data_IF_883204431752
#
_entry.id   IF_883204431752
#
_cell.length_a   1.000
_cell.length_b   1.000
_cell.length_c   1.000
_cell.angle_alpha   90.00
_cell.angle_beta   90.00
_cell.angle_gamma   90.00
#
_symmetry.space_group_name_H-M   'P 1'
#
loop_
_entity.id
_entity.type
_entity.pdbx_description
1 polymer ?
#
# COMPACT_ATOMS: atom_id res chain seq x y z
N UNK A 1 2.50 -31.79 75.28
CA UNK A 1 2.23 -33.02 75.37
C UNK A 1 2.32 -33.91 74.39
N UNK A 2 2.72 -34.89 74.06
CA UNK A 2 2.03 -36.08 73.69
C UNK A 2 2.22 -35.64 72.04
N UNK A 3 2.17 -35.16 70.94
CA UNK A 3 3.03 -36.39 69.64
C UNK A 3 1.91 -37.52 69.36
N UNK A 4 1.27 -37.57 68.45
CA UNK A 4 1.07 -38.84 67.93
C UNK A 4 2.08 -38.99 66.18
N UNK A 5 2.42 -39.44 66.31
CA UNK A 5 3.24 -40.14 64.66
C UNK A 5 1.99 -40.94 64.17
N UNK A 6 2.08 -40.57 62.72
CA UNK A 6 1.74 -42.14 61.75
C UNK A 6 2.75 -41.85 60.52
N UNK A 7 3.03 -43.11 60.57
CA UNK A 7 4.30 -43.48 59.07
C UNK A 7 3.69 -43.74 58.27
N UNK A 8 3.92 -42.57 56.72
CA UNK A 8 4.09 -42.91 55.58
C UNK A 8 3.60 -44.47 54.91
N UNK A 9 3.04 -44.30 53.72
CA UNK A 9 3.03 -44.55 52.75
C UNK A 9 3.30 -43.68 51.59
N UNK A 10 4.67 -43.75 50.73
CA UNK A 10 5.06 -43.62 49.46
C UNK A 10 4.19 -44.24 47.81
N UNK A 11 3.42 -43.50 47.26
CA UNK A 11 3.59 -44.48 45.92
C UNK A 11 4.01 -42.84 44.85
N UNK A 12 4.80 -42.84 44.30
CA UNK A 12 5.41 -42.40 43.23
C UNK A 12 4.35 -42.98 42.25
N UNK A 13 3.84 -42.42 41.73
CA UNK A 13 3.55 -42.65 39.90
C UNK A 13 3.71 -41.38 39.34
N UNK A 14 4.82 -41.51 38.25
CA UNK A 14 5.25 -40.22 37.61
C UNK A 14 3.80 -40.54 36.46
N UNK A 15 3.76 -39.27 36.31
CA UNK A 15 2.62 -38.78 35.41
C UNK A 15 3.49 -37.27 34.26
N UNK A 16 4.10 -38.16 33.34
CA UNK A 16 4.77 -36.61 32.47
C UNK A 16 4.00 -35.74 32.51
N UNK A 17 5.76 -34.41 32.46
CA UNK A 17 5.59 -33.26 32.18
C UNK A 17 5.00 -32.85 30.95
N UNK A 18 3.50 -32.56 30.26
CA UNK A 18 3.29 -32.02 29.10
C UNK A 18 4.09 -30.19 29.00
N UNK A 19 5.41 -30.14 28.70
CA UNK A 19 5.91 -28.81 28.59
C UNK A 19 5.29 -28.32 27.53
N UNK A 20 4.19 -27.58 27.47
CA UNK A 20 3.39 -26.98 26.59
C UNK A 20 4.04 -25.90 26.29
N UNK A 21 5.15 -25.58 24.96
CA UNK A 21 5.62 -24.71 24.47
C UNK A 21 4.17 -23.79 23.67
N UNK A 22 3.69 -22.48 24.29
CA UNK A 22 2.88 -21.35 23.74
C UNK A 22 4.03 -20.94 22.86
N UNK A 23 4.26 -21.22 21.91
CA UNK A 23 5.37 -20.11 20.90
C UNK A 23 3.66 -18.98 20.51
N UNK A 24 4.51 -17.65 20.69
CA UNK A 24 3.65 -16.15 19.67
C UNK A 24 3.17 -16.28 18.43
N UNK A 25 2.98 -15.45 18.35
CA UNK A 25 2.32 -14.40 16.83
C UNK A 25 1.28 -15.31 16.63
N UNK A 26 0.05 -14.50 16.96
CA UNK A 26 -1.01 -13.85 15.98
C UNK A 26 -1.00 -12.77 14.80
N UNK A 27 0.09 -12.69 14.48
CA UNK A 27 0.30 -11.57 13.51
C UNK A 27 -1.57 -12.02 12.33
N UNK A 28 -2.03 -10.69 12.76
CA UNK A 28 -3.38 -10.68 12.29
C UNK A 28 -3.38 -9.85 10.97
N UNK A 29 -2.72 -11.09 9.54
CA UNK A 29 -2.56 -11.05 8.14
C UNK A 29 -3.83 -10.20 7.57
N UNK A 30 -3.56 -9.09 6.84
CA UNK A 30 -4.71 -8.77 5.66
C UNK A 30 -4.72 -9.87 5.06
N UNK A 31 -6.12 -9.97 4.37
CA UNK A 31 -6.22 -10.97 3.05
C UNK A 31 -5.12 -11.19 1.95
N UNK A 32 -4.72 -12.02 2.13
CA UNK A 32 -3.57 -12.18 1.17
C UNK A 32 -4.35 -12.01 -0.62
N UNK A 33 -4.12 -11.33 -1.09
CA UNK A 33 -4.58 -10.44 -2.81
C UNK A 33 -3.95 -11.58 -4.02
N UNK A 34 -4.73 -12.58 -3.96
CA UNK A 34 -4.37 -13.51 -4.78
C UNK A 34 -3.72 -13.17 -6.32
N UNK A 35 -3.15 -11.95 -6.74
CA UNK A 35 -3.05 -11.39 -7.75
C UNK A 35 -1.85 -12.51 -8.11
N UNK A 36 -1.67 -13.57 -9.60
CA UNK A 36 -0.90 -14.26 -10.30
C UNK A 36 0.49 -12.95 -10.29
N UNK A 37 1.60 -13.65 -10.24
CA UNK A 37 3.12 -12.64 -10.33
C UNK A 37 2.82 -11.65 -11.48
N UNK A 38 2.27 -12.35 -12.84
CA UNK A 38 2.06 -11.31 -14.10
C UNK A 38 1.30 -10.22 -13.77
N UNK A 39 0.55 -9.77 -12.88
CA UNK A 39 -0.02 -8.74 -12.77
C UNK A 39 0.68 -7.56 -11.46
N UNK A 40 1.44 -8.14 -11.12
CA UNK A 40 2.02 -6.73 -9.79
C UNK A 40 2.64 -5.55 -10.62
N UNK A 41 2.55 -4.76 -9.94
CA UNK A 41 2.95 -3.41 -10.03
C UNK A 41 4.50 -2.75 -9.04
N UNK A 42 5.09 -1.64 -9.55
CA UNK A 42 6.34 -1.27 -8.51
C UNK A 42 5.59 -0.73 -7.28
N UNK A 43 4.19 0.03 -7.47
CA UNK A 43 3.27 0.10 -6.08
C UNK A 43 3.17 -1.07 -5.08
N UNK A 44 2.95 -2.02 -5.63
CA UNK A 44 2.71 -3.13 -5.22
C UNK A 44 3.58 -3.59 -3.84
N UNK A 45 4.48 -3.30 -3.89
CA UNK A 45 6.16 -3.29 -2.99
C UNK A 45 5.90 -1.90 -1.73
N UNK A 46 5.20 -0.65 -2.01
CA UNK A 46 4.59 0.02 -0.86
C UNK A 46 4.13 -0.02 0.07
N UNK A 47 3.97 0.52 1.08
CA UNK A 47 2.89 0.38 2.33
C UNK A 47 1.24 0.67 1.60
N UNK A 48 0.42 -0.27 2.62
CA UNK A 48 -0.86 -0.15 1.59
C UNK A 48 -1.94 0.82 2.47
N UNK A 49 -1.58 1.10 3.75
CA UNK A 49 -1.79 2.51 4.75
C UNK A 49 -1.27 3.30 4.29
N UNK A 50 -2.08 4.70 4.75
CA UNK A 50 -1.63 5.93 5.03
C UNK A 50 -2.30 6.54 5.87
N UNK A 51 -1.40 7.57 6.74
CA UNK A 51 -1.73 8.30 8.00
C UNK A 51 -3.04 9.41 7.22
N UNK A 52 -4.14 9.13 7.70
CA UNK A 52 -5.23 10.66 7.08
C UNK A 52 -5.54 11.02 8.20
N UNK A 53 -5.43 10.98 9.52
CA UNK A 53 -5.92 11.64 11.06
C UNK A 53 -6.18 12.71 10.73
N UNK A 54 -5.10 13.84 9.85
CA UNK A 54 -5.43 15.33 9.90
C UNK A 54 -5.96 15.54 8.17
N UNK A 55 -6.53 14.60 7.48
CA UNK A 55 -7.77 14.86 6.63
C UNK A 55 -9.07 14.95 6.63
N UNK A 56 -9.29 16.24 6.09
CA UNK A 56 -11.24 16.39 6.10
C UNK A 56 -11.91 15.39 6.19
N UNK A 57 -12.89 15.24 6.73
CA UNK A 57 -14.04 14.27 7.12
C UNK A 57 -14.16 13.21 5.64
N UNK A 58 -14.58 14.06 4.87
CA UNK A 58 -14.95 13.72 3.82
C UNK A 58 -14.01 12.69 2.84
N UNK A 59 -12.88 13.20 2.70
CA UNK A 59 -11.78 12.59 2.53
C UNK A 59 -11.07 11.44 3.34
N UNK A 60 -11.35 11.33 4.65
CA UNK A 60 -11.03 10.02 5.59
C UNK A 60 -12.37 9.39 5.22
N UNK A 61 -12.96 9.72 4.64
CA UNK A 61 -14.39 8.41 4.16
C UNK A 61 -14.13 8.18 2.66
N UNK A 62 -13.66 8.48 2.34
CA UNK A 62 -12.94 8.00 0.72
C UNK A 62 -11.99 7.35 0.65
N UNK A 63 -10.53 7.81 2.06
CA UNK A 63 -9.45 6.97 1.86
C UNK A 63 -10.20 5.33 2.58
N UNK A 64 -11.29 5.40 3.69
CA UNK A 64 -11.98 4.15 3.79
C UNK A 64 -12.41 3.19 2.82
N UNK A 65 -13.41 3.97 1.97
CA UNK A 65 -14.09 3.23 1.07
C UNK A 65 -13.06 3.00 -0.02
N UNK A 66 -11.96 3.74 -0.38
CA UNK A 66 -10.93 3.29 -1.23
C UNK A 66 -10.40 1.80 -0.63
N UNK A 67 -9.93 1.60 0.76
CA UNK A 67 -9.09 0.71 1.64
C UNK A 67 -9.86 -0.47 1.35
N UNK A 68 -11.08 -0.07 1.50
CA UNK A 68 -11.93 -1.91 1.81
C UNK A 68 -12.63 -2.04 0.18
N UNK A 69 -12.81 -1.34 -0.63
CA UNK A 69 -13.83 -1.51 -1.67
C UNK A 69 -12.44 -1.65 -2.89
N UNK A 70 -11.47 -1.11 -2.65
CA UNK A 70 -10.24 -1.18 -3.81
C UNK A 70 -10.01 -2.50 -3.55
N UNK A 71 -9.19 -2.97 -2.25
CA UNK A 71 -8.67 -4.22 -1.90
C UNK A 71 -9.10 -5.53 -2.21
N UNK A 72 -10.41 -5.27 -2.78
CA UNK A 72 -11.10 -6.94 -2.90
C UNK A 72 -10.65 -6.98 -4.44
N UNK A 73 -9.51 -6.37 -4.80
CA UNK A 73 -9.01 -7.06 -6.42
C UNK A 73 -7.32 -7.47 -6.49
N UNK A 74 -7.38 -6.10 -5.99
CA UNK A 74 -5.92 -5.97 -5.75
C UNK A 74 -5.15 -5.09 -4.30
N UNK A 75 -3.97 -5.31 -3.90
CA UNK A 75 -3.43 -4.55 -2.49
C UNK A 75 -3.44 -2.82 -2.49
N UNK A 76 -4.09 -2.44 -1.63
CA UNK A 76 -4.48 -0.97 -1.13
C UNK A 76 -3.22 0.08 -1.61
N UNK A 77 -1.87 -0.90 -1.87
CA UNK A 77 -0.93 -0.14 -1.94
C UNK A 77 -1.02 0.21 -3.28
N UNK A 78 -1.21 -0.52 -4.12
CA UNK A 78 -1.36 -0.23 -5.74
C UNK A 78 -1.85 1.43 -6.23
N UNK A 79 -3.32 1.80 -5.67
CA UNK A 79 -3.43 3.54 -5.92
C UNK A 79 -2.76 4.11 -5.11
N UNK A 80 -2.65 3.67 -3.46
CA UNK A 80 -1.87 4.91 -2.63
C UNK A 80 -0.25 5.24 -2.88
N UNK A 81 0.55 3.88 -3.94
CA UNK A 81 2.29 4.50 -4.49
C UNK A 81 1.99 4.54 -5.73
N UNK A 82 0.86 4.78 -6.76
CA UNK A 82 0.84 5.18 -7.72
C UNK A 82 1.83 6.38 -8.25
N UNK A 83 2.55 6.50 -9.41
CA UNK A 83 3.24 7.57 -10.12
C UNK A 83 2.22 9.20 -10.28
N UNK A 84 0.53 8.72 -9.81
CA UNK A 84 -0.63 9.54 -10.68
C UNK A 84 -0.06 10.88 -9.74
N UNK A 85 -0.27 11.67 -10.62
CA UNK A 85 -0.60 13.45 -10.09
C UNK A 85 -1.50 14.17 -10.60
N UNK A 86 -2.64 14.65 -10.20
CA UNK A 86 -3.92 15.40 -10.95
C UNK A 86 -4.12 16.68 -10.74
N UNK A 87 -3.34 17.22 -11.76
CA UNK A 87 -3.43 18.96 -11.57
C UNK A 87 -3.72 19.58 -12.57
N UNK A 88 -4.13 20.63 -12.02
CA UNK A 88 -4.41 21.50 -13.04
C UNK A 88 -3.46 22.44 -13.91
N UNK A 89 -3.87 22.61 -15.12
CA UNK A 89 -2.38 23.56 -15.74
C UNK A 89 -1.44 24.34 -15.29
N UNK A 90 -2.17 25.10 -14.38
CA UNK A 90 -1.72 26.35 -13.40
C UNK A 90 0.00 25.24 -12.16
N UNK A 91 -1.22 24.49 -11.75
CA UNK A 91 -0.64 23.70 -10.95
C UNK A 91 0.55 23.03 -11.21
N UNK A 92 0.46 22.42 -12.69
CA UNK A 92 1.60 21.42 -13.17
C UNK A 92 2.45 22.35 -14.08
N UNK A 93 2.48 24.06 -14.39
CA UNK A 93 3.25 24.60 -14.59
C UNK A 93 4.31 24.97 -13.66
N UNK A 94 3.55 24.83 -12.00
CA UNK A 94 4.11 25.25 -11.08
C UNK A 94 5.41 24.19 -10.58
N UNK A 95 4.50 22.93 -10.89
CA UNK A 95 5.21 22.12 -10.01
C UNK A 95 6.44 21.60 -11.31
N UNK A 96 6.25 21.61 -12.46
CA UNK A 96 7.29 21.50 -13.25
C UNK A 96 8.61 22.52 -13.29
N UNK A 97 8.47 23.80 -12.67
CA UNK A 97 8.95 24.99 -12.48
C UNK A 97 9.59 24.78 -11.20
N UNK A 98 9.27 24.29 -9.99
CA UNK A 98 9.56 24.03 -8.73
C UNK A 98 10.74 22.52 -9.36
N UNK A 99 10.38 21.74 -9.74
CA UNK A 99 11.04 20.16 -10.03
C UNK A 99 11.30 19.61 -11.29
N UNK A 100 12.07 20.26 -11.66
CA UNK A 100 12.58 20.12 -13.18
C UNK A 100 13.22 19.07 -13.86
N UNK A 101 13.06 17.91 -12.84
CA UNK A 101 13.98 16.99 -12.88
C UNK A 101 12.73 15.77 -12.81
N UNK A 102 12.21 15.87 -11.93
CA UNK A 102 11.16 14.67 -11.36
C UNK A 102 9.87 14.48 -12.37
N UNK A 103 9.45 16.04 -13.11
CA UNK A 103 8.18 15.21 -13.97
C UNK A 103 9.06 14.87 -15.15
N UNK A 104 10.31 14.88 -15.77
CA UNK A 104 10.96 14.76 -16.80
C UNK A 104 10.71 12.78 -17.51
N UNK A 105 10.68 11.44 -15.82
CA UNK A 105 10.62 10.60 -15.60
C UNK A 105 8.76 10.03 -14.85
N UNK A 106 8.33 10.32 -16.26
CA UNK A 106 6.73 9.32 -15.35
C UNK A 106 6.39 7.88 -15.20
N UNK A 107 7.39 7.27 -14.95
CA UNK A 107 7.32 6.27 -13.66
C UNK A 107 7.94 6.83 -12.40
N UNK A 108 8.41 8.09 -12.17
CA UNK A 108 8.46 8.86 -10.83
C UNK A 108 7.27 9.47 -10.42
N UNK A 109 6.47 10.57 -11.54
CA UNK A 109 5.46 11.33 -11.56
C UNK A 109 4.57 11.22 -12.89
N UNK A 110 3.76 10.98 -13.06
CA UNK A 110 2.84 11.04 -14.73
C UNK A 110 1.91 11.97 -13.89
N UNK A 111 2.35 12.82 -14.40
CA UNK A 111 0.96 14.81 -14.50
C UNK A 111 0.34 14.21 -15.55
N UNK A 112 -1.49 14.24 -15.15
CA UNK A 112 -1.96 14.17 -16.24
C UNK A 112 -3.52 14.91 -16.04
N UNK A 113 -4.13 15.97 -16.31
CA UNK A 113 -6.12 15.82 -16.10
C UNK A 113 -6.69 14.92 -15.88
N UNK A 114 -8.15 14.60 -14.90
CA UNK A 114 -8.36 13.69 -14.86
C UNK A 114 -8.22 12.26 -14.32
N UNK A 115 -6.65 12.22 -14.62
CA UNK A 115 -6.10 10.64 -14.46
C UNK A 115 -6.76 9.85 -13.61
N UNK A 116 -6.96 9.96 -12.08
CA UNK A 116 -7.61 9.57 -10.86
C UNK A 116 -8.80 9.20 -11.79
N UNK A 117 -9.85 9.97 -11.75
CA UNK A 117 -11.33 10.30 -12.42
C UNK A 117 -11.61 8.94 -13.83
N UNK A 118 -10.39 9.13 -14.59
CA UNK A 118 -10.70 7.91 -15.64
C UNK A 118 -9.95 6.53 -15.22
N UNK A 119 -9.14 6.48 -14.45
CA UNK A 119 -8.43 5.07 -13.98
C UNK A 119 -9.98 4.51 -12.92
N UNK A 120 -9.93 4.89 -11.96
CA UNK A 120 -11.71 5.08 -11.25
C UNK A 120 -12.39 4.16 -11.72
N UNK A 121 -13.18 4.89 -12.59
CA UNK A 121 -14.13 4.68 -13.78
C UNK A 121 -14.24 3.25 -14.39
N UNK A 122 -12.69 3.04 -15.09
CA UNK A 122 -12.47 2.20 -15.39
C UNK A 122 -12.42 0.83 -14.73
N UNK A 123 -12.13 1.41 -13.51
CA UNK A 123 -11.93 -0.26 -12.16
C UNK A 123 -13.50 -0.54 -11.88
N UNK A 124 -14.34 1.02 -12.07
CA UNK A 124 -15.84 0.13 -11.62
C UNK A 124 -16.39 -0.15 -12.98
N UNK A 125 -16.29 -0.33 -14.06
CA UNK A 125 -16.42 -0.67 -15.27
C UNK A 125 -15.64 -2.24 -15.06
N UNK A 126 -15.31 -2.81 -14.89
CA UNK A 126 -14.84 -4.31 -14.43
C UNK A 126 -15.87 -5.22 -13.61
N UNK A 127 -16.12 -6.43 -14.27
CA UNK A 127 -17.25 -7.27 -13.32
C UNK A 127 -16.74 -7.56 -12.72
N UNK A 128 -17.74 -7.68 -11.34
CA UNK A 128 -17.42 -7.92 -9.82
C UNK A 128 -16.73 -6.97 -9.21
N UNK A 129 -16.21 -5.47 -9.34
CA UNK A 129 -15.83 -4.46 -9.16
C UNK A 129 -17.13 -3.59 -7.71
N UNK A 130 -16.45 -4.00 -6.73
CA UNK A 130 -17.82 -3.89 -5.33
C UNK A 130 -18.27 -1.94 -5.07
N UNK A 131 -17.40 -1.10 -6.10
CA UNK A 131 -17.02 0.35 -6.15
C UNK A 131 -18.82 0.77 -7.12
N UNK A 132 -19.28 1.38 -7.10
CA UNK A 132 -21.20 1.53 -6.52
C UNK A 132 -21.20 3.01 -7.33
N UNK A 133 -21.86 3.52 -7.79
CA UNK A 133 -22.04 5.17 -7.11
C UNK A 133 -21.32 6.00 -7.04
N UNK A 134 -21.60 7.11 -5.47
CA UNK A 134 -21.00 8.02 -5.55
C UNK A 134 -19.66 7.24 -4.72
N UNK A 135 -19.62 6.19 -4.33
CA UNK A 135 -18.14 5.47 -3.89
C UNK A 135 -17.42 6.11 -4.91
N UNK A 136 -17.21 5.79 -5.90
CA UNK A 136 -16.05 6.33 -6.85
C UNK A 136 -16.01 7.80 -6.95
N UNK A 137 -16.54 8.57 -6.90
CA UNK A 137 -16.31 9.98 -6.63
C UNK A 137 -15.84 10.24 -5.47
N UNK A 138 -15.95 9.71 -4.13
CA UNK A 138 -15.40 9.29 -2.91
C UNK A 138 -13.88 9.59 -3.00
N UNK A 139 -13.76 8.02 -3.56
CA UNK A 139 -12.67 7.64 -3.63
C UNK A 139 -11.75 8.26 -4.61
N UNK A 140 -12.46 8.73 -6.04
CA UNK A 140 -11.29 9.84 -6.68
C UNK A 140 -10.85 10.67 -6.30
N UNK A 141 -11.83 11.31 -5.10
CA UNK A 141 -11.34 12.98 -4.31
C UNK A 141 -10.50 12.34 -3.27
N UNK A 142 -10.22 11.45 -2.64
CA UNK A 142 -9.45 11.03 -1.97
C UNK A 142 -8.30 10.83 -2.41
N UNK A 143 -7.88 10.24 -3.93
CA UNK A 143 -6.97 9.99 -4.40
C UNK A 143 -6.14 11.03 -5.33
N UNK A 144 -7.21 12.07 -5.47
CA UNK A 144 -6.42 13.42 -5.58
C UNK A 144 -5.92 14.21 -4.51
N UNK A 145 -6.88 14.24 -3.67
CA UNK A 145 -6.14 14.83 -2.54
C UNK A 145 -4.99 14.89 -1.85
N UNK A 146 -4.83 13.17 -1.99
CA UNK A 146 -3.84 12.28 -0.64
C UNK A 146 -2.26 12.80 -2.05
N UNK A 147 -2.54 12.11 -3.13
CA UNK A 147 -1.80 12.50 -4.42
C UNK A 147 -1.00 13.87 -4.04
N UNK A 148 -1.73 14.74 -3.86
CA UNK A 148 -1.33 16.24 -3.94
C UNK A 148 -0.77 16.31 -2.53
N UNK A 149 -1.00 15.67 -1.73
CA UNK A 149 -0.48 16.02 -0.06
C UNK A 149 0.72 15.78 -0.11
N UNK A 150 1.02 14.44 -0.80
CA UNK A 150 2.13 13.69 -0.34
C UNK A 150 2.99 13.59 -1.48
N UNK A 151 3.04 14.23 -2.90
CA UNK A 151 3.41 14.04 -3.96
C UNK A 151 3.86 15.99 -4.07
N UNK A 152 3.72 16.94 -3.92
CA UNK A 152 3.71 17.98 -4.23
C UNK A 152 4.71 18.90 -3.47
N UNK A 153 4.89 20.13 -2.79
CA UNK A 153 5.28 21.19 -2.06
C UNK A 153 7.25 20.74 -1.44
N UNK A 154 7.33 20.54 -0.34
CA UNK A 154 7.96 19.99 0.45
C UNK A 154 8.24 18.43 0.83
N UNK A 155 7.45 17.93 0.52
CA UNK A 155 7.08 16.41 0.00
C UNK A 155 7.80 15.74 -1.52
N UNK A 156 7.93 16.58 -2.70
CA UNK A 156 7.76 15.87 -4.11
C UNK A 156 8.79 15.25 -3.47
N UNK A 157 10.20 15.88 -3.49
CA UNK A 157 11.48 15.34 -2.99
C UNK A 157 11.34 13.85 -2.64
N UNK A 158 10.91 13.96 -1.73
CA UNK A 158 10.61 12.08 -0.53
C UNK A 158 9.57 11.17 -1.71
N UNK A 159 9.00 11.80 -2.28
CA UNK A 159 8.36 10.89 -2.75
C UNK A 159 9.02 10.27 -3.44
N UNK A 160 9.89 11.11 -4.80
CA UNK A 160 10.66 10.61 -5.79
C UNK A 160 11.48 9.57 -5.44
N UNK A 161 12.35 9.62 -3.98
CA UNK A 161 12.98 8.85 -3.53
C UNK A 161 12.34 7.48 -3.45
N UNK A 162 11.15 7.58 -2.61
CA UNK A 162 10.23 6.44 -2.37
C UNK A 162 9.93 6.13 -3.72
N UNK A 163 9.45 6.68 -4.92
CA UNK A 163 9.31 5.87 -6.17
C UNK A 163 10.45 5.17 -6.78
N UNK A 164 11.67 5.86 -6.31
CA UNK A 164 12.95 5.11 -6.74
C UNK A 164 13.45 3.89 -6.69
N UNK A 165 13.40 4.20 -4.88
CA UNK A 165 13.37 2.67 -4.55
C UNK A 165 12.37 1.61 -4.73
N UNK A 166 10.86 1.78 -4.54
CA UNK A 166 9.83 1.20 -5.06
C UNK A 166 9.94 0.50 -6.51
N UNK A 167 10.71 1.69 -7.49
CA UNK A 167 11.18 0.68 -9.12
C UNK A 167 12.17 -0.25 -9.14
N UNK A 168 13.39 0.18 -7.93
CA UNK A 168 14.75 -0.35 -7.72
C UNK A 168 14.07 -1.79 -7.35
N UNK A 169 13.24 -2.02 -6.08
CA UNK A 169 13.22 -3.25 -5.52
C UNK A 169 12.18 -4.25 -6.50
N UNK A 170 11.09 -3.78 -7.39
CA UNK A 170 10.84 -3.97 -8.05
C UNK A 170 11.40 -4.83 -9.65
N UNK A 171 12.47 -4.03 -9.62
CA UNK A 171 13.13 -4.51 -11.28
C UNK A 171 14.15 -5.52 -10.53
N UNK A 172 14.32 -5.68 -8.97
CA UNK A 172 15.66 -6.45 -8.89
C UNK A 172 14.76 -7.64 -8.19
N UNK A 173 13.49 -7.49 -7.79
CA UNK A 173 13.12 -9.10 -7.42
C UNK A 173 12.03 -9.88 -7.84
N UNK A 174 11.45 -8.49 -9.44
CA UNK A 174 10.65 -9.39 -10.39
C UNK A 174 11.64 -8.94 -12.24
N UNK A 175 12.64 -8.55 -12.30
CA UNK A 175 13.32 -8.53 -13.49
C UNK A 175 11.87 -8.82 -14.45
N UNK A 176 11.33 -9.82 -14.77
CA UNK A 176 10.73 -10.20 -16.25
C UNK A 176 9.37 -9.04 -16.43
N UNK A 177 8.74 -9.20 -15.18
CA UNK A 177 7.72 -8.18 -14.68
C UNK A 177 7.98 -6.36 -15.06
N UNK A 178 8.88 -6.28 -14.25
CA UNK A 178 9.79 -4.73 -14.80
C UNK A 178 9.89 -4.83 -16.43
N UNK A 179 10.63 -5.98 -16.73
CA UNK A 179 10.56 -5.44 -18.31
C UNK A 179 9.43 -5.35 -19.21
N UNK A 180 8.42 -6.58 -18.48
CA UNK A 180 7.02 -5.90 -19.26
C UNK A 180 5.99 -4.60 -19.52
N UNK A 181 6.70 -3.64 -18.11
CA UNK A 181 5.89 -2.46 -17.87
C UNK A 181 6.82 -1.57 -18.52
N UNK A 182 8.61 -1.43 -18.36
CA UNK A 182 9.14 -0.63 -18.72
C UNK A 182 10.27 -0.63 -19.88
N UNK A 183 9.91 -1.98 -20.86
CA UNK A 183 10.80 -2.45 -21.64
C UNK A 183 12.42 -3.10 -21.04
N UNK A 184 13.40 -2.40 -21.76
CA UNK A 184 14.98 -2.75 -21.15
C UNK A 184 15.07 -1.22 -20.63
N UNK A 185 14.18 -0.59 -20.19
CA UNK A 185 14.88 0.34 -19.30
C UNK A 185 15.37 0.40 -18.16
N UNK A 186 16.51 0.92 -17.60
CA UNK A 186 17.04 0.37 -16.57
C UNK A 186 15.90 1.38 -15.36
N UNK A 187 16.51 0.70 -14.18
CA UNK A 187 15.36 1.18 -12.83
C UNK A 187 16.32 2.90 -12.88
N UNK A 188 15.02 4.00 -12.43
CA UNK A 188 15.91 4.81 -11.82
C UNK A 188 17.48 5.16 -10.64
N UNK A 189 18.16 5.36 -10.74
CA UNK A 189 18.93 5.56 -9.53
C UNK A 189 18.33 5.63 -8.48
N UNK A 190 18.13 4.69 -7.02
CA UNK A 190 18.09 5.43 -5.71
C UNK A 190 18.94 6.87 -5.68
N UNK A 191 18.37 7.49 -5.10
CA UNK A 191 19.20 8.84 -4.69
C UNK A 191 19.91 8.58 -2.95
#
# INVERSE_FOLDING_TARGET
MRWVLTATLSLTLGLTAFAEKEKSDKKDGAPESSTAVSDLYPNDMGPAEVDVSGYPKPIREGYKLMAFKCAACHTAARPINSQFLELSAEEEAAFKKENPDIHKDTRLVHIEDKIWNRYVKRMMAKPGCPVKGDDGKKIWEFLVYDSKARKTGANAKSWAAHRRKLLHEFAEHHPEAYKKLFGSAPAPKEN
#
